data_IF_135284759457
#
_entry.id   IF_135284759457
#
_cell.length_a   1.000
_cell.length_b   1.000
_cell.length_c   1.000
_cell.angle_alpha   90.00
_cell.angle_beta   90.00
_cell.angle_gamma   90.00
#
_symmetry.space_group_name_H-M   'P 1'
#
loop_
_entity.id
_entity.type
_entity.pdbx_description
1 polymer ?
#
# COMPACT_ATOMS: atom_id res chain seq x y z
N UNK A 1 -74.11 -32.48 14.96
CA UNK A 1 -74.74 -32.08 14.13
C UNK A 1 -74.65 -32.21 12.78
N UNK A 2 -75.32 -32.14 11.21
CA UNK A 2 -75.00 -32.07 10.07
C UNK A 2 -73.46 -32.32 9.68
N UNK A 3 -73.99 -33.76 8.85
CA UNK A 3 -72.91 -34.71 7.69
C UNK A 3 -73.49 -33.84 6.24
N UNK A 4 -72.67 -33.50 5.53
CA UNK A 4 -73.18 -33.57 3.84
C UNK A 4 -71.67 -33.39 3.22
N UNK A 5 -70.71 -34.11 2.31
CA UNK A 5 -71.34 -34.98 1.48
C UNK A 5 -70.49 -36.17 0.60
N UNK A 6 -70.94 -37.03 0.64
CA UNK A 6 -70.21 -38.54 0.20
C UNK A 6 -69.89 -38.11 -1.21
N UNK A 7 -69.10 -39.72 -1.79
CA UNK A 7 -69.51 -40.08 -3.38
C UNK A 7 -68.36 -39.66 -4.73
N UNK A 8 -67.40 -40.31 -4.53
CA UNK A 8 -66.99 -41.49 -5.07
C UNK A 8 -67.12 -41.65 -6.71
N UNK A 9 -65.75 -42.38 -6.82
CA UNK A 9 -65.07 -42.63 -8.45
C UNK A 9 -65.55 -42.68 -9.60
N UNK A 10 -64.69 -42.45 -10.13
CA UNK A 10 -64.65 -43.08 -12.16
C UNK A 10 -63.38 -43.09 -12.13
N UNK A 11 -62.69 -44.43 -12.20
CA UNK A 11 -61.70 -45.07 -13.17
C UNK A 11 -61.54 -44.16 -14.75
N UNK A 12 -60.15 -44.25 -15.26
CA UNK A 12 -59.31 -44.84 -16.25
C UNK A 12 -58.32 -43.65 -16.46
N UNK A 13 -57.20 -44.29 -16.84
CA UNK A 13 -55.97 -43.67 -17.69
C UNK A 13 -54.60 -43.62 -17.35
N UNK A 14 -54.30 -45.06 -17.10
CA UNK A 14 -53.12 -44.78 -16.66
C UNK A 14 -51.91 -44.23 -18.28
N UNK A 15 -51.06 -43.49 -18.16
CA UNK A 15 -49.65 -42.99 -18.65
C UNK A 15 -48.92 -42.42 -17.45
N UNK A 16 -48.34 -43.26 -16.67
CA UNK A 16 -47.28 -42.74 -16.11
C UNK A 16 -45.80 -42.97 -16.71
N UNK A 17 -44.65 -41.90 -17.59
CA UNK A 17 -44.23 -42.19 -18.12
C UNK A 17 -43.29 -42.02 -17.26
N UNK A 18 -42.72 -42.89 -16.32
CA UNK A 18 -41.75 -43.33 -15.79
C UNK A 18 -40.55 -43.40 -16.28
N UNK A 19 -39.53 -42.07 -16.08
CA UNK A 19 -38.22 -41.73 -16.74
C UNK A 19 -37.26 -42.58 -16.02
N UNK A 20 -37.08 -43.69 -15.41
CA UNK A 20 -36.31 -44.66 -15.13
C UNK A 20 -34.96 -44.42 -15.60
N UNK A 21 -34.22 -43.66 -15.20
CA UNK A 21 -32.99 -43.40 -16.02
C UNK A 21 -32.08 -44.83 -15.51
N UNK A 22 -32.01 -45.86 -16.58
CA UNK A 22 -31.03 -46.95 -16.77
C UNK A 22 -29.87 -46.40 -16.79
N UNK A 23 -28.76 -45.92 -15.55
CA UNK A 23 -27.27 -46.00 -16.02
C UNK A 23 -27.01 -47.39 -15.39
N UNK A 24 -26.56 -47.83 -16.42
CA UNK A 24 -25.89 -49.05 -16.14
C UNK A 24 -24.97 -49.01 -15.10
N UNK A 25 -24.25 -49.69 -14.45
CA UNK A 25 -23.10 -49.49 -13.12
C UNK A 25 -22.24 -48.85 -13.75
N UNK A 26 -21.65 -49.93 -15.19
CA UNK A 26 -20.82 -50.16 -16.50
C UNK A 26 -20.59 -48.02 -16.77
N UNK A 27 -21.72 -47.29 -16.93
CA UNK A 27 -21.89 -46.02 -17.75
C UNK A 27 -21.37 -44.97 -16.57
N UNK A 28 -21.88 -45.57 -15.26
CA UNK A 28 -21.70 -44.37 -13.80
C UNK A 28 -20.12 -44.43 -13.80
N UNK A 29 -19.92 -45.47 -14.10
CA UNK A 29 -18.36 -46.01 -13.27
C UNK A 29 -17.19 -45.12 -14.33
N UNK A 30 -17.63 -45.14 -15.94
CA UNK A 30 -17.06 -44.58 -17.16
C UNK A 30 -17.02 -42.83 -16.96
N UNK A 31 -18.10 -42.61 -16.50
CA UNK A 31 -18.13 -41.04 -16.15
C UNK A 31 -17.69 -40.20 -14.92
N UNK A 32 -17.67 -41.66 -13.82
CA UNK A 32 -16.50 -41.12 -12.57
C UNK A 32 -15.29 -41.10 -13.16
N UNK A 33 -15.08 -42.01 -13.88
CA UNK A 33 -13.50 -42.06 -14.11
C UNK A 33 -13.04 -41.06 -15.33
N UNK A 34 -14.17 -40.47 -16.12
CA UNK A 34 -14.19 -39.13 -17.06
C UNK A 34 -13.58 -38.01 -16.00
N UNK A 35 -14.69 -37.64 -15.18
CA UNK A 35 -14.64 -36.71 -14.01
C UNK A 35 -13.14 -36.64 -13.06
N UNK A 36 -12.83 -37.92 -12.81
CA UNK A 36 -11.72 -37.85 -12.24
C UNK A 36 -10.53 -37.51 -12.99
N UNK A 37 -10.19 -37.90 -13.84
CA UNK A 37 -9.20 -37.75 -14.83
C UNK A 37 -9.30 -36.35 -15.26
N UNK A 38 -10.15 -35.53 -15.64
CA UNK A 38 -10.58 -34.25 -15.33
C UNK A 38 -10.28 -33.49 -14.80
N UNK A 39 -10.05 -33.67 -13.52
CA UNK A 39 -9.71 -32.72 -11.94
C UNK A 39 -8.59 -33.24 -11.64
N UNK A 40 -8.13 -34.36 -12.25
CA UNK A 40 -6.56 -34.82 -12.11
C UNK A 40 -5.56 -33.76 -13.29
N UNK A 41 -6.32 -33.53 -14.12
CA UNK A 41 -5.71 -32.64 -15.42
C UNK A 41 -6.06 -31.12 -14.77
N UNK A 42 -6.75 -31.04 -14.56
CA UNK A 42 -7.24 -29.49 -13.79
C UNK A 42 -6.47 -29.28 -12.84
N UNK A 43 -5.78 -30.32 -12.15
CA UNK A 43 -5.29 -30.26 -10.53
C UNK A 43 -3.53 -29.96 -11.47
N UNK A 44 -3.45 -30.75 -12.05
CA UNK A 44 -1.67 -30.84 -12.62
C UNK A 44 -1.30 -29.36 -13.33
N UNK A 45 -2.73 -28.55 -14.44
CA UNK A 45 -2.74 -27.52 -15.46
C UNK A 45 -2.35 -27.01 -13.95
N UNK A 46 -3.37 -26.77 -13.09
CA UNK A 46 -3.24 -25.69 -11.73
C UNK A 46 -2.03 -25.82 -11.34
N UNK A 47 -1.35 -26.77 -11.03
CA UNK A 47 -0.05 -27.05 -10.39
C UNK A 47 1.26 -26.44 -11.42
N UNK A 48 1.05 -27.10 -12.86
CA UNK A 48 1.95 -26.26 -13.63
C UNK A 48 1.85 -24.57 -13.72
N UNK A 49 0.64 -24.61 -13.74
CA UNK A 49 0.33 -22.58 -14.21
C UNK A 49 0.86 -22.04 -12.51
N UNK A 50 0.48 -22.71 -11.39
CA UNK A 50 0.92 -21.88 -10.38
C UNK A 50 2.74 -22.14 -10.10
N UNK A 51 3.29 -22.99 -10.33
CA UNK A 51 4.46 -23.25 -10.49
C UNK A 51 5.62 -22.77 -11.83
N UNK A 52 5.04 -22.79 -12.54
CA UNK A 52 5.23 -21.32 -13.36
C UNK A 52 4.87 -19.83 -13.51
N UNK A 53 3.69 -19.38 -12.24
CA UNK A 53 3.74 -18.22 -12.29
C UNK A 53 4.04 -17.67 -10.92
N UNK A 54 4.44 -18.86 -10.03
CA UNK A 54 5.24 -18.35 -9.07
C UNK A 54 6.29 -17.88 -9.36
N UNK A 55 7.05 -16.44 -9.65
CA UNK A 55 7.37 -15.38 -9.63
C UNK A 55 7.93 -16.09 -7.90
N UNK A 56 9.75 -16.10 -7.83
CA UNK A 56 10.15 -16.07 -6.35
C UNK A 56 10.07 -14.39 -5.89
N UNK A 57 8.90 -14.12 -5.51
CA UNK A 57 8.94 -13.09 -4.63
C UNK A 57 9.06 -13.16 -3.45
N UNK A 58 11.04 -13.07 -3.77
CA UNK A 58 11.57 -13.24 -2.14
C UNK A 58 11.56 -12.25 -1.34
N UNK A 59 10.76 -11.34 -1.24
CA UNK A 59 10.16 -10.10 -0.24
C UNK A 59 11.20 -9.26 -0.47
N UNK A 60 12.40 -9.28 -1.40
CA UNK A 60 13.39 -8.71 -1.47
C UNK A 60 12.84 -7.60 -2.63
N UNK A 61 13.09 -6.13 -2.32
CA UNK A 61 12.96 -4.92 -3.33
C UNK A 61 14.27 -5.43 -4.50
N UNK A 62 14.12 -5.01 -5.69
CA UNK A 62 14.80 -5.51 -6.52
C UNK A 62 16.03 -4.61 -6.49
N UNK A 63 15.78 -3.57 -5.69
CA UNK A 63 16.73 -1.98 -5.05
C UNK A 63 16.79 -2.05 -3.93
N UNK A 64 17.91 -2.21 -3.47
CA UNK A 64 18.17 -1.59 -2.26
C UNK A 64 19.16 -0.60 -1.93
N UNK A 65 19.62 0.15 -0.64
CA UNK A 65 19.99 1.13 0.09
C UNK A 65 20.61 0.50 1.14
N UNK A 66 21.98 -0.14 1.37
CA UNK A 66 22.67 -0.78 2.30
C UNK A 66 22.63 0.15 3.45
N UNK A 67 22.03 0.03 4.74
CA UNK A 67 21.97 1.27 5.87
C UNK A 67 23.63 1.65 6.18
N UNK A 68 24.45 0.92 6.57
CA UNK A 68 25.86 1.09 7.15
C UNK A 68 26.65 1.89 5.72
N UNK A 69 26.41 1.76 4.71
CA UNK A 69 27.28 1.62 3.64
C UNK A 69 27.21 3.14 2.72
N UNK A 70 25.50 2.73 2.82
CA UNK A 70 24.34 3.75 1.86
C UNK A 70 25.15 3.43 0.33
N UNK A 71 25.38 2.22 -0.03
CA UNK A 71 25.82 1.78 -1.23
C UNK A 71 24.51 0.69 -1.78
N UNK A 72 24.18 1.71 -2.84
CA UNK A 72 22.82 0.98 -4.07
C UNK A 72 23.75 -0.06 -4.65
N UNK A 73 22.71 -1.33 -4.20
CA UNK A 73 22.33 -2.32 -4.80
C UNK A 73 21.51 -2.46 -6.01
N UNK A 74 21.33 -3.72 -7.03
CA UNK A 74 20.24 -3.77 -7.68
C UNK A 74 20.57 -5.15 -8.06
N UNK A 75 19.35 -5.86 -7.84
CA UNK A 75 19.30 -7.25 -8.10
C UNK A 75 19.44 -8.09 -9.75
N UNK A 76 20.35 -7.93 -10.51
CA UNK A 76 20.27 -8.78 -11.18
C UNK A 76 19.79 -10.03 -11.79
N UNK A 77 18.46 -10.12 -11.70
CA UNK A 77 17.09 -11.45 -11.69
C UNK A 77 18.04 -12.21 -13.02
N UNK A 78 18.76 -12.37 -14.05
CA UNK A 78 19.66 -13.27 -15.32
C UNK A 78 20.73 -13.97 -14.04
N UNK A 79 21.55 -13.43 -13.42
CA UNK A 79 22.64 -14.15 -12.82
C UNK A 79 22.23 -14.63 -11.37
N UNK A 80 21.13 -13.76 -10.76
CA UNK A 80 20.55 -13.82 -9.54
C UNK A 80 21.65 -13.60 -8.52
N UNK A 81 22.50 -12.26 -8.94
CA UNK A 81 23.17 -11.52 -8.05
C UNK A 81 22.59 -9.92 -7.74
N UNK A 82 23.43 -9.62 -6.92
CA UNK A 82 23.46 -8.05 -5.97
C UNK A 82 24.75 -7.10 -7.07
N UNK A 83 24.29 -6.05 -7.79
CA UNK A 83 25.31 -5.62 -8.51
C UNK A 83 25.10 -4.33 -7.98
N UNK A 84 26.73 -3.51 -8.55
CA UNK A 84 26.51 -1.93 -7.67
C UNK A 84 26.09 -1.14 -9.10
N UNK A 85 25.73 0.09 -8.70
CA UNK A 85 25.54 1.10 -10.42
C UNK A 85 26.32 1.84 -10.25
N UNK A 86 27.38 2.05 -11.01
CA UNK A 86 28.07 2.68 -12.18
C UNK A 86 27.74 4.32 -12.04
N UNK A 87 28.82 5.53 -11.56
CA UNK A 87 28.66 6.78 -11.18
C UNK A 87 28.24 6.68 -12.85
N UNK A 88 27.81 8.56 -13.29
CA UNK A 88 27.44 8.88 -14.58
C UNK A 88 27.05 10.07 -14.66
N UNK A 89 26.86 10.78 -15.52
CA UNK A 89 26.48 12.29 -15.32
C UNK A 89 24.86 12.66 -15.09
N UNK A 90 24.16 11.52 -14.95
CA UNK A 90 22.66 11.42 -14.64
C UNK A 90 22.91 11.18 -12.65
N UNK A 91 23.53 11.03 -12.54
CA UNK A 91 23.67 10.49 -10.80
C UNK A 91 22.49 10.98 -10.29
N UNK A 92 22.04 12.59 -10.14
CA UNK A 92 21.18 13.51 -9.64
C UNK A 92 20.03 12.49 -9.84
N UNK A 93 19.90 12.56 -10.98
CA UNK A 93 18.51 12.08 -11.22
C UNK A 93 18.02 10.46 -11.10
N UNK A 94 18.98 9.67 -11.54
CA UNK A 94 19.03 8.59 -10.49
C UNK A 94 19.25 8.32 -9.19
N UNK A 95 19.57 8.95 -8.81
CA UNK A 95 19.41 8.75 -6.86
C UNK A 95 18.57 9.36 -6.28
N UNK A 96 17.58 10.32 -7.94
CA UNK A 96 16.07 10.95 -7.19
C UNK A 96 15.24 9.58 -7.39
N UNK A 97 14.99 9.16 -8.56
CA UNK A 97 14.34 8.20 -9.12
C UNK A 97 14.27 6.76 -8.28
N UNK A 98 15.56 6.55 -7.23
CA UNK A 98 16.08 5.56 -7.05
C UNK A 98 14.68 5.64 -5.66
N UNK A 99 15.35 6.84 -4.95
CA UNK A 99 14.93 6.74 -3.62
C UNK A 99 13.72 6.86 -3.77
N UNK A 100 12.56 7.56 -4.89
CA UNK A 100 11.29 7.55 -4.75
C UNK A 100 10.63 5.56 -5.13
N UNK A 101 11.59 4.81 -6.17
CA UNK A 101 11.28 3.59 -6.33
C UNK A 101 11.42 2.83 -5.35
N UNK A 102 12.15 2.98 -4.23
CA UNK A 102 12.07 2.10 -2.78
C UNK A 102 11.65 2.65 -1.77
N UNK A 103 10.29 3.35 -1.92
CA UNK A 103 9.32 4.21 -1.26
C UNK A 103 9.87 4.73 -0.24
N UNK A 104 10.89 5.94 -0.30
CA UNK A 104 11.27 7.29 0.18
C UNK A 104 10.88 8.42 -0.63
N UNK A 105 10.61 9.31 -0.16
CA UNK A 105 9.74 10.35 -0.47
C UNK A 105 10.85 11.83 -1.35
N UNK A 106 11.76 11.33 -0.93
CA UNK A 106 12.87 12.22 -1.19
C UNK A 106 14.47 11.87 -0.96
N UNK A 107 15.18 12.77 -2.04
CA UNK A 107 16.83 12.57 -1.77
C UNK A 107 17.13 13.44 -0.68
N UNK A 108 18.17 13.27 -0.04
CA UNK A 108 18.70 14.16 1.11
C UNK A 108 20.02 14.36 -0.02
N UNK A 109 21.06 13.64 -0.07
CA UNK A 109 22.04 13.43 -0.78
C UNK A 109 22.63 12.47 -1.64
N UNK A 110 23.80 12.46 -2.36
CA UNK A 110 24.27 11.40 -3.09
C UNK A 110 25.50 11.70 -3.01
N UNK A 111 26.63 10.59 -2.93
CA UNK A 111 27.93 10.48 -3.33
C UNK A 111 28.75 9.67 -3.73
N UNK A 112 29.77 9.89 -4.56
CA UNK A 112 30.55 8.71 -4.74
C UNK A 112 31.65 7.94 -4.40
N UNK A 113 32.20 6.92 -4.88
CA UNK A 113 32.72 6.11 -3.74
C UNK A 113 33.40 5.62 -5.00
N UNK A 114 34.96 5.11 -4.59
CA UNK A 114 35.49 4.50 -5.59
C UNK A 114 35.45 3.17 -5.03
N UNK A 115 35.63 1.69 -5.59
CA UNK A 115 35.67 0.14 -5.16
C UNK A 115 37.24 -0.40 -5.91
N UNK A 116 37.55 -0.41 -4.18
CA UNK A 116 39.11 -1.33 -4.59
C UNK A 116 39.10 -2.52 -5.17
N UNK A 117 39.49 -2.92 -6.01
CA UNK A 117 40.24 -4.08 -6.12
C UNK A 117 39.95 -5.39 -5.40
N UNK A 118 40.16 -5.57 -3.94
CA UNK A 118 40.32 -6.60 -3.49
C UNK A 118 38.90 -6.86 -2.43
N UNK A 119 38.46 -6.10 -2.81
CA UNK A 119 36.67 -6.25 -2.23
C UNK A 119 36.68 -7.46 -3.14
N UNK A 120 36.20 -9.13 -2.49
CA UNK A 120 35.55 -10.19 -3.27
C UNK A 120 34.10 -9.77 -3.78
N UNK A 121 33.97 -8.72 -4.30
CA UNK A 121 32.51 -7.92 -5.03
C UNK A 121 33.66 -8.05 -6.33
N UNK A 122 33.74 -8.32 -7.40
CA UNK A 122 35.12 -8.20 -8.42
C UNK A 122 34.09 -7.82 -8.97
N UNK A 123 33.77 -6.47 -10.26
CA UNK A 123 34.10 -5.73 -10.89
C UNK A 123 32.23 -5.61 -11.69
N UNK A 124 31.57 -6.05 -11.11
CA UNK A 124 29.69 -6.10 -11.25
C UNK A 124 29.06 -5.26 -11.11
N UNK A 125 28.63 -4.33 -11.97
CA UNK A 125 28.28 -3.28 -12.54
C UNK A 125 27.33 -3.33 -12.99
N UNK A 126 26.37 -1.90 -12.81
CA UNK A 126 24.90 -1.94 -13.83
C UNK A 126 25.38 -0.35 -13.99
N UNK A 127 25.02 -0.40 -15.76
CA UNK A 127 25.57 1.68 -16.01
C UNK A 127 24.29 1.28 -16.69
N UNK A 128 23.65 3.10 -16.27
CA UNK A 128 22.20 3.37 -16.66
C UNK A 128 22.66 4.46 -18.02
N UNK A 129 21.24 3.63 -18.83
CA UNK A 129 20.90 4.27 -20.11
C UNK A 129 20.48 5.56 -19.99
N UNK A 130 21.23 7.00 -19.95
CA UNK A 130 20.21 8.09 -19.51
C UNK A 130 18.99 8.97 -19.92
N UNK A 131 18.94 8.48 -21.10
CA UNK A 131 17.80 9.12 -22.09
C UNK A 131 17.05 7.99 -21.76
N UNK A 132 16.61 6.94 -21.04
CA UNK A 132 15.67 6.15 -20.95
C UNK A 132 14.91 5.97 -19.44
N UNK A 133 16.19 7.25 -18.62
CA UNK A 133 15.82 7.65 -17.54
C UNK A 133 14.26 8.66 -17.26
N UNK A 134 13.40 7.62 -16.49
CA UNK A 134 11.73 8.40 -16.11
C UNK A 134 11.31 8.32 -15.37
N UNK A 135 10.61 9.19 -14.36
CA UNK A 135 9.84 8.92 -12.96
C UNK A 135 8.35 7.70 -13.68
N UNK A 136 8.01 6.99 -12.77
CA UNK A 136 6.93 6.06 -13.04
C UNK A 136 7.53 4.80 -13.91
N UNK A 137 8.60 5.09 -14.08
CA UNK A 137 9.04 3.29 -14.50
C UNK A 137 9.67 2.40 -13.59
N UNK A 138 10.16 1.26 -13.98
CA UNK A 138 11.11 0.24 -12.83
C UNK A 138 12.59 1.10 -13.14
N UNK A 139 12.94 1.47 -12.42
CA UNK A 139 14.58 1.95 -12.86
C UNK A 139 15.60 0.59 -13.98
N UNK A 140 15.20 -0.21 -13.27
CA UNK A 140 15.48 -1.47 -13.94
C UNK A 140 15.71 -1.79 -15.41
N UNK A 141 15.09 -1.10 -16.12
CA UNK A 141 14.35 -1.10 -17.36
C UNK A 141 15.65 -0.15 -18.07
N UNK A 142 15.73 0.93 -17.35
CA UNK A 142 17.60 1.80 -17.70
C UNK A 142 18.35 1.52 -17.87
N UNK A 143 18.59 0.32 -16.84
CA UNK A 143 20.09 -0.36 -16.61
C UNK A 143 20.60 -1.92 -17.52
N UNK A 144 22.20 -1.49 -17.65
CA UNK A 144 22.58 -2.90 -18.33
C UNK A 144 23.81 -2.95 -17.66
N UNK A 145 23.69 -4.56 -17.59
CA UNK A 145 25.52 -4.97 -16.78
C UNK A 145 26.54 -4.68 -17.83
N UNK A 146 27.39 -3.64 -17.40
CA UNK A 146 28.94 -2.82 -17.30
C UNK A 146 30.57 -3.10 -16.77
N UNK A 147 30.98 -2.50 -17.12
CA UNK A 147 32.91 -2.73 -16.76
C UNK A 147 33.25 -1.67 -16.08
N UNK A 148 32.08 -0.47 -15.73
CA UNK A 148 32.79 0.62 -15.23
C UNK A 148 34.25 0.81 -14.51
N UNK A 149 34.50 1.71 -15.97
CA UNK A 149 35.68 1.85 -16.15
C UNK A 149 36.70 2.29 -14.79
N UNK A 150 35.91 3.48 -14.46
CA UNK A 150 36.32 4.52 -13.27
C UNK A 150 36.41 3.64 -11.71
N UNK A 151 35.74 2.76 -11.79
CA UNK A 151 35.19 1.98 -10.70
C UNK A 151 34.66 2.65 -9.57
N UNK A 152 33.76 4.03 -9.99
CA UNK A 152 33.26 4.68 -9.03
C UNK A 152 31.63 4.01 -8.95
N UNK A 153 31.68 4.25 -7.69
CA UNK A 153 29.94 3.83 -7.63
C UNK A 153 29.19 5.02 -6.80
N UNK A 154 27.89 5.03 -6.93
CA UNK A 154 26.80 5.51 -6.40
C UNK A 154 26.47 5.25 -4.72
N UNK A 155 26.34 6.47 -4.40
CA UNK A 155 25.25 6.29 -2.60
C UNK A 155 24.46 7.06 -2.63
N UNK A 156 23.83 6.63 -2.22
CA UNK A 156 22.57 7.23 -2.08
C UNK A 156 22.06 7.29 -0.87
N UNK A 157 21.83 9.00 -0.63
CA UNK A 157 20.83 8.77 1.12
C UNK A 157 19.78 9.51 0.75
N UNK A 158 18.88 8.44 0.86
CA UNK A 158 17.19 8.47 1.16
C UNK A 158 16.93 9.38 2.49
N UNK A 159 15.47 10.00 2.53
CA UNK A 159 15.09 10.59 3.41
C UNK A 159 14.23 9.25 4.55
N UNK A 160 14.86 8.93 5.33
CA UNK A 160 14.15 8.22 6.57
C UNK A 160 12.92 8.38 6.66
N UNK A 161 12.39 6.74 6.79
CA UNK A 161 10.58 6.65 7.06
C UNK A 161 10.31 5.69 7.78
N UNK A 162 9.19 5.19 7.99
CA UNK A 162 8.56 3.89 8.77
C UNK A 162 9.01 3.57 10.35
N UNK A 163 9.70 4.31 11.02
CA UNK A 163 10.41 3.81 12.04
C UNK A 163 9.98 4.38 13.14
N UNK A 164 9.96 3.51 14.38
CA UNK A 164 9.23 3.65 15.59
C UNK A 164 10.37 3.93 16.19
N UNK A 165 10.00 5.19 16.84
CA UNK A 165 11.27 5.47 18.42
C UNK A 165 11.28 4.42 19.46
N UNK A 166 9.33 4.04 19.16
CA UNK A 166 9.01 3.19 20.56
C UNK A 166 8.75 1.68 20.21
N UNK A 167 9.04 0.96 20.70
CA UNK A 167 8.78 -0.57 20.40
C UNK A 167 6.97 -0.45 20.43
N UNK A 168 5.83 -0.47 19.49
CA UNK A 168 4.79 -1.02 20.09
C UNK A 168 4.45 -2.76 19.90
N UNK A 169 4.25 -2.78 21.24
CA UNK A 169 3.15 -3.81 21.77
C UNK A 169 2.08 -4.55 20.70
N UNK A 170 1.97 -5.61 20.14
CA UNK A 170 1.05 -6.22 19.69
C UNK A 170 -0.71 -5.44 20.31
N UNK A 171 -1.41 -4.68 19.94
CA UNK A 171 -2.97 -4.71 20.03
C UNK A 171 -3.83 -4.72 19.85
N UNK A 172 -4.61 -6.01 20.33
CA UNK A 172 -5.97 -6.58 20.19
C UNK A 172 -6.99 -5.73 20.77
N UNK A 173 -8.01 -5.48 20.07
CA UNK A 173 -9.50 -4.83 20.63
C UNK A 173 -9.18 -3.24 20.99
N UNK A 174 -8.45 -2.77 20.40
CA UNK A 174 -8.78 -0.97 20.37
C UNK A 174 -8.61 -0.21 21.30
N UNK A 175 -7.84 0.13 21.72
CA UNK A 175 -7.11 0.58 22.97
C UNK A 175 -6.62 2.29 22.58
N UNK A 176 -6.40 3.40 23.68
CA UNK A 176 -5.87 4.08 23.08
C UNK A 176 -4.40 4.30 22.94
N UNK A 177 -3.95 4.61 21.56
CA UNK A 177 -2.35 4.73 21.22
C UNK A 177 -1.55 5.47 22.70
N UNK A 178 -0.26 5.08 22.60
CA UNK A 178 0.47 5.55 23.25
C UNK A 178 1.25 6.35 22.41
N UNK A 179 1.57 7.91 23.27
CA UNK A 179 2.47 8.95 22.44
C UNK A 179 3.06 8.02 21.56
N UNK A 180 3.83 8.88 20.66
CA UNK A 180 5.10 8.40 19.84
C UNK A 180 4.75 6.49 18.65
N UNK A 181 3.82 5.76 19.37
CA UNK A 181 3.69 5.09 19.03
C UNK A 181 3.05 4.66 16.59
N UNK A 182 2.32 6.01 16.61
CA UNK A 182 2.28 6.47 15.14
C UNK A 182 2.81 7.73 14.80
N UNK A 183 4.06 7.76 14.92
CA UNK A 183 4.11 9.04 14.29
C UNK A 183 4.43 9.82 13.57
N UNK A 184 3.86 9.50 12.42
CA UNK A 184 3.08 10.24 10.93
C UNK A 184 1.68 10.71 11.14
N UNK A 185 1.45 10.28 12.44
CA UNK A 185 -0.32 10.85 12.28
C UNK A 185 -0.31 11.87 12.61
N UNK A 186 -1.11 12.49 11.82
CA UNK A 186 -1.64 14.31 12.29
C UNK A 186 -3.37 14.33 12.13
N UNK A 187 -3.51 14.91 12.84
CA UNK A 187 -5.03 15.67 12.94
C UNK A 187 -4.98 16.79 12.15
N UNK A 188 -5.89 16.76 11.34
CA UNK A 188 -6.32 17.67 9.95
C UNK A 188 -7.19 19.19 10.86
N UNK A 189 -6.55 20.36 10.60
CA UNK A 189 -7.90 20.91 11.89
C UNK A 189 -8.55 22.35 10.59
N UNK A 190 -9.84 22.75 10.56
CA UNK A 190 -9.93 23.69 10.45
C UNK A 190 -10.22 24.62 11.66
N UNK A 191 -10.01 26.07 11.59
CA UNK A 191 -10.17 26.75 12.68
C UNK A 191 -10.69 25.90 14.33
N UNK A 192 -9.46 25.34 14.22
CA UNK A 192 -9.15 24.41 15.55
C UNK A 192 -10.22 23.24 15.50
N UNK A 193 -10.80 22.83 14.87
CA UNK A 193 -12.05 21.62 15.02
C UNK A 193 -11.10 20.72 13.95
N UNK A 194 -10.87 19.87 14.64
CA UNK A 194 -10.75 18.41 13.80
C UNK A 194 -11.66 17.71 12.51
N UNK A 195 -11.31 17.68 11.50
CA UNK A 195 -11.84 17.10 10.17
C UNK A 195 -11.01 15.85 9.71
N UNK A 196 -9.97 15.92 9.59
CA UNK A 196 -9.37 14.69 9.18
C UNK A 196 -8.40 14.39 9.66
N UNK A 197 -7.82 12.94 9.02
CA UNK A 197 -6.58 12.65 9.99
C UNK A 197 -5.61 13.02 8.41
N UNK A 198 -4.30 13.00 8.48
CA UNK A 198 -3.22 12.55 7.33
C UNK A 198 -1.84 11.87 8.01
N UNK A 199 -1.31 11.55 7.16
CA UNK A 199 0.31 11.05 7.45
C UNK A 199 1.37 12.00 6.80
N UNK A 200 2.65 12.29 7.44
CA UNK A 200 3.97 12.96 7.16
C UNK A 200 4.24 12.07 6.14
N UNK A 201 4.49 12.79 5.27
CA UNK A 201 5.52 11.56 4.06
C UNK A 201 6.85 12.55 3.96
N UNK A 202 6.98 13.67 4.30
CA UNK A 202 8.30 14.42 4.47
C UNK A 202 8.58 15.45 4.97
N UNK A 203 9.14 15.94 5.69
CA UNK A 203 9.78 17.32 6.25
C UNK A 203 8.54 18.44 5.71
N UNK A 204 7.83 18.57 4.60
CA UNK A 204 7.38 19.65 3.81
C UNK A 204 5.87 19.12 3.71
N UNK A 205 5.46 17.74 3.59
CA UNK A 205 4.22 17.19 2.77
C UNK A 205 3.50 16.13 3.64
N UNK A 206 2.19 16.49 3.70
CA UNK A 206 1.57 15.57 4.35
C UNK A 206 0.66 14.80 3.19
N UNK A 207 0.27 14.10 3.32
CA UNK A 207 -0.40 12.60 2.52
C UNK A 207 -2.35 12.61 2.99
N UNK A 208 -2.73 13.09 2.83
CA UNK A 208 -4.42 12.43 3.21
C UNK A 208 -5.42 12.81 1.95
N UNK A 209 -6.77 12.18 2.11
CA UNK A 209 -7.90 12.45 1.44
C UNK A 209 -8.48 13.62 0.43
N UNK A 210 -9.35 13.41 -0.50
CA UNK A 210 -9.35 14.51 -1.59
C UNK A 210 -10.75 15.00 -0.33
N UNK A 211 -11.65 14.12 -0.19
CA UNK A 211 -12.79 14.63 -0.10
C UNK A 211 -13.01 15.23 1.86
N UNK A 212 -11.50 15.50 2.33
CA UNK A 212 -11.38 16.32 3.50
C UNK A 212 -11.54 17.64 3.09
N UNK A 213 -11.46 18.10 1.91
CA UNK A 213 -11.19 19.54 1.61
C UNK A 213 -12.84 19.58 0.78
N UNK A 214 -13.69 19.66 0.89
CA UNK A 214 -14.84 20.11 0.41
C UNK A 214 -15.31 21.68 0.21
N UNK A 215 -16.33 22.32 -0.36
CA UNK A 215 -15.81 23.56 -0.75
C UNK A 215 -15.88 24.75 0.44
N UNK A 216 -16.72 23.91 1.31
CA UNK A 216 -17.14 24.58 2.58
C UNK A 216 -15.80 24.80 3.28
N UNK A 217 -14.74 24.18 3.22
CA UNK A 217 -13.51 24.56 3.77
C UNK A 217 -11.87 24.84 2.76
N UNK A 218 -12.40 25.49 1.75
CA UNK A 218 -11.12 26.26 0.80
C UNK A 218 -10.66 27.07 1.30
N UNK A 219 -10.82 28.02 2.11
CA UNK A 219 -9.41 28.71 2.66
C UNK A 219 -8.48 28.19 3.49
N UNK A 220 -7.24 27.98 2.84
CA UNK A 220 -6.07 27.12 3.28
C UNK A 220 -5.67 27.86 4.44
N UNK A 221 -6.01 29.14 4.47
CA UNK A 221 -5.30 29.85 5.90
C UNK A 221 -6.20 29.31 7.21
N UNK A 222 -7.06 29.03 7.00
CA UNK A 222 -7.62 28.68 7.79
C UNK A 222 -7.35 26.89 8.64
N UNK A 223 -6.84 26.28 7.74
CA UNK A 223 -6.24 24.74 7.74
C UNK A 223 -4.85 24.89 8.80
N UNK A 224 -5.18 24.18 9.57
CA UNK A 224 -3.90 23.91 10.76
C UNK A 224 -3.47 22.22 10.97
N UNK A 225 -1.86 21.73 10.76
CA UNK A 225 -1.67 20.58 10.79
C UNK A 225 -1.18 20.12 12.49
N UNK A 226 -2.10 19.51 13.12
CA UNK A 226 -1.40 19.32 14.54
C UNK A 226 -0.89 17.37 14.38
N UNK A 227 0.74 18.27 15.24
CA UNK A 227 1.52 16.68 14.67
C UNK A 227 1.96 16.48 16.21
N UNK A 228 2.79 14.73 16.32
CA UNK A 228 2.76 15.02 17.38
C UNK A 228 1.99 14.66 18.94
N UNK A 229 0.60 14.21 18.70
CA UNK A 229 -0.18 14.35 19.60
C UNK A 229 -1.27 13.27 19.66
N UNK A 230 -1.60 12.21 20.69
CA UNK A 230 -2.61 11.60 20.67
C UNK A 230 -4.11 12.28 20.80
N UNK A 231 -3.84 13.64 21.50
CA UNK A 231 -5.00 14.43 21.89
C UNK A 231 -5.80 15.25 21.11
N UNK A 232 -6.78 15.85 20.30
CA UNK A 232 -6.95 16.69 19.06
C UNK A 232 -7.35 18.37 19.86
N UNK A 233 -6.48 18.71 21.23
CA UNK A 233 -6.64 19.33 21.50
C UNK A 233 -5.24 19.92 22.92
N UNK A 234 -4.19 19.74 22.61
CA UNK A 234 -3.17 19.83 23.17
C UNK A 234 -2.43 21.20 23.40
N UNK A 235 -2.44 21.33 24.88
CA UNK A 235 -1.94 22.75 25.54
C UNK A 235 -0.50 23.09 24.98
N UNK A 236 0.48 21.51 24.59
CA UNK A 236 1.55 22.52 23.74
C UNK A 236 1.41 21.68 22.63
N UNK A 237 1.09 22.20 22.28
CA UNK A 237 0.72 21.58 20.74
C UNK A 237 1.35 21.76 19.14
N UNK A 238 2.36 20.91 18.98
CA UNK A 238 3.06 21.45 17.22
C UNK A 238 2.08 21.55 16.39
N UNK A 239 1.79 22.43 16.12
CA UNK A 239 1.06 23.20 14.91
C UNK A 239 1.89 23.70 13.81
N UNK A 240 1.72 22.99 12.67
CA UNK A 240 2.20 23.48 11.14
C UNK A 240 0.96 24.72 10.30
N UNK A 241 1.63 25.53 9.75
CA UNK A 241 0.83 26.07 8.90
C UNK A 241 0.74 25.20 7.69
N UNK A 242 -0.43 25.42 7.12
CA UNK A 242 -0.66 24.99 5.48
C UNK A 242 -0.44 26.27 4.76
N UNK A 243 0.65 26.00 3.40
CA UNK A 243 0.68 26.87 2.52
C UNK A 243 -0.18 26.44 0.96
N UNK A 244 -0.24 25.36 1.01
CA UNK A 244 -1.39 25.18 -0.22
C UNK A 244 -1.62 23.40 -0.15
N UNK A 245 -3.03 23.11 -0.68
CA UNK A 245 -3.43 21.65 -1.19
C UNK A 245 -3.71 21.08 -2.31
N UNK A 246 -3.20 20.15 -2.88
CA UNK A 246 -3.29 19.63 -3.71
C UNK A 246 -3.94 18.66 -3.75
N UNK A 247 -4.86 18.88 -4.55
CA UNK A 247 -6.03 17.10 -4.38
C UNK A 247 -6.23 17.00 -5.94
N UNK A 248 -6.38 15.48 -5.77
CA UNK A 248 -6.05 14.85 -7.42
C UNK A 248 -7.25 15.59 -7.78
N UNK A 249 -6.64 15.64 -9.48
CA UNK A 249 -8.02 17.20 -10.50
C UNK A 249 -8.87 15.89 -10.98
N UNK A 250 -8.60 14.37 -10.80
CA UNK A 250 -9.99 13.77 -11.39
C UNK A 250 -10.42 13.10 -9.74
N UNK A 251 -10.79 13.65 -9.08
CA UNK A 251 -12.02 13.52 -7.92
C UNK A 251 -13.10 14.30 -8.71
N UNK A 252 -13.68 13.27 -8.55
CA UNK A 252 -15.31 13.35 -9.43
C UNK A 252 -16.30 14.13 -8.56
N UNK A 253 -16.02 14.03 -6.78
CA UNK A 253 -17.04 14.47 -5.85
C UNK A 253 -17.12 16.39 -5.95
N UNK A 254 -15.62 16.83 -6.36
CA UNK A 254 -15.36 18.37 -6.38
C UNK A 254 -16.35 18.69 -8.01
N UNK A 255 -16.23 17.75 -8.95
CA UNK A 255 -17.26 18.58 -10.17
C UNK A 255 -18.90 18.65 -9.64
N UNK A 256 -18.95 17.08 -9.45
CA UNK A 256 -20.45 16.85 -8.72
C UNK A 256 -20.83 16.15 -7.68
N UNK A 257 -21.42 16.44 -6.81
CA UNK A 257 -21.44 16.45 -5.03
C UNK A 257 -22.54 15.15 -5.39
N UNK A 258 -23.21 14.87 -6.40
CA UNK A 258 -24.12 13.88 -6.60
C UNK A 258 -23.57 12.35 -7.50
N UNK A 259 -22.19 12.59 -7.76
CA UNK A 259 -21.31 11.31 -7.73
C UNK A 259 -20.53 10.49 -6.94
N UNK A 260 -21.43 9.46 -6.82
CA UNK A 260 -20.72 8.68 -5.51
C UNK A 260 -19.53 7.52 -5.81
N UNK A 261 -18.70 8.20 -7.09
CA UNK A 261 -17.36 7.66 -7.81
C UNK A 261 -16.57 8.41 -6.57
N UNK A 262 -16.29 7.59 -5.88
CA UNK A 262 -14.87 8.43 -4.58
C UNK A 262 -13.49 7.73 -4.83
N UNK A 263 -13.54 6.98 -6.56
CA UNK A 263 -11.97 6.90 -6.90
C UNK A 263 -11.83 8.49 -6.93
N UNK A 264 -10.40 7.58 -6.56
CA UNK A 264 -8.93 9.16 -6.54
C UNK A 264 -8.80 10.31 -5.76
N UNK A 265 -9.71 9.59 -4.54
CA UNK A 265 -9.70 10.27 -3.17
C UNK A 265 -8.20 10.71 -2.95
N UNK A 266 -7.40 11.10 -3.17
CA UNK A 266 -5.93 11.80 -2.46
C UNK A 266 -5.98 13.10 -2.72
N UNK A 267 -4.89 13.55 -1.54
CA UNK A 267 -4.84 14.94 -1.23
C UNK A 267 -3.22 14.96 -0.82
N UNK A 268 -2.68 15.80 -1.13
CA UNK A 268 -1.42 16.39 -0.30
C UNK A 268 -1.40 17.97 -0.04
N UNK A 269 -1.05 18.01 1.19
CA UNK A 269 -0.63 19.25 1.49
C UNK A 269 0.47 19.99 1.99
N UNK A 270 1.34 20.85 1.24
CA UNK A 270 1.89 21.92 1.32
C UNK A 270 2.51 22.21 2.79
N UNK A 271 3.20 22.62 3.46
CA UNK A 271 3.83 23.08 5.00
C UNK A 271 4.24 24.34 4.76
N UNK A 272 3.91 25.14 5.31
CA UNK A 272 4.89 26.96 5.29
C UNK A 272 6.20 26.48 5.66
N UNK A 273 6.66 25.39 6.72
CA UNK A 273 8.16 25.55 7.54
C UNK A 273 8.23 23.72 7.25
N UNK A 274 9.36 23.56 7.10
CA UNK A 274 9.85 21.79 7.21
C UNK A 274 9.68 21.65 8.69
N UNK A 275 8.80 20.50 9.06
CA UNK A 275 8.85 19.90 10.24
C UNK A 275 10.47 19.59 10.52
N UNK A 276 10.80 19.42 11.65
CA UNK A 276 11.93 19.03 12.75
C UNK A 276 11.73 17.55 13.25
N UNK A 277 11.84 16.51 12.72
CA UNK A 277 11.76 15.36 12.94
C UNK A 277 12.43 15.05 14.11
N UNK A 278 11.78 14.49 15.40
CA UNK A 278 11.80 13.80 16.50
C UNK A 278 10.92 12.37 16.61
N UNK A 279 11.11 11.92 17.61
CA UNK A 279 10.34 10.66 18.31
C UNK A 279 9.09 10.88 18.07
N UNK A 280 8.42 11.62 18.00
CA UNK A 280 6.58 11.92 17.57
C UNK A 280 6.37 12.10 16.49
N UNK A 281 7.24 12.76 15.45
CA UNK A 281 7.16 13.25 14.54
C UNK A 281 8.45 12.30 13.51
N UNK A 282 7.68 11.78 12.59
CA UNK A 282 8.57 10.94 11.44
C UNK A 282 7.64 10.59 10.82
N UNK A 283 8.19 10.41 9.22
CA UNK A 283 7.25 10.26 8.22
C UNK A 283 7.19 9.04 7.97
N UNK A 284 6.18 8.46 7.50
CA UNK A 284 5.91 7.30 6.69
C UNK A 284 6.51 6.97 5.54
N UNK A 285 6.97 5.74 5.00
CA UNK A 285 7.48 5.02 4.14
C UNK A 285 5.92 5.01 2.84
N UNK A 286 6.32 5.38 1.69
CA UNK A 286 5.05 5.26 0.54
C UNK A 286 5.56 3.70 0.66
N UNK A 287 4.53 2.93 -0.68
CA UNK A 287 4.88 1.60 -1.06
C UNK A 287 5.66 1.82 -2.66
N UNK A 288 6.62 0.77 -2.45
CA UNK A 288 7.33 0.73 -3.54
C UNK A 288 6.59 0.72 -4.92
N UNK A 289 7.37 1.18 -6.04
CA UNK A 289 6.18 1.12 -7.27
C UNK A 289 6.13 0.11 -7.74
N UNK A 290 5.43 -0.65 -8.18
CA UNK A 290 5.00 -1.77 -8.23
C UNK A 290 4.50 -3.26 -7.10
N UNK A 291 5.01 -2.24 -6.19
CA UNK A 291 4.60 -2.88 -4.92
C UNK A 291 2.64 -3.89 -4.65
N UNK A 292 2.86 -5.26 -4.85
CA UNK A 292 1.16 -5.52 -4.77
C UNK A 292 0.93 -5.27 -3.32
N UNK A 293 -0.17 -5.09 -3.01
CA UNK A 293 -0.69 -4.95 -1.79
C UNK A 293 -1.54 -6.18 -1.52
N UNK A 294 -0.45 -7.03 -0.88
CA UNK A 294 -1.45 -8.48 -0.66
C UNK A 294 -2.70 -8.18 0.25
N UNK A 295 -3.67 -8.16 -0.21
CA UNK A 295 -4.94 -7.77 0.77
C UNK A 295 -5.41 -9.08 1.00
N UNK A 296 -5.45 -9.29 2.11
CA UNK A 296 -6.33 -10.07 3.29
C UNK A 296 -6.60 -11.43 2.71
N UNK A 297 -5.72 -12.33 2.60
CA UNK A 297 -5.45 -13.85 2.79
C UNK A 297 -5.79 -13.78 3.61
N UNK A 298 -6.74 -14.86 4.24
CA UNK A 298 -7.06 -15.19 5.70
C UNK A 298 -5.77 -15.43 6.46
N UNK A 299 -5.22 -15.01 7.31
CA UNK A 299 -4.25 -15.12 8.34
C UNK A 299 -3.23 -14.03 8.73
N UNK A 300 -3.13 -12.55 7.49
CA UNK A 300 -1.85 -11.89 7.85
C UNK A 300 -2.97 -10.53 8.39
N UNK A 301 -2.16 -10.18 9.80
CA UNK A 301 -2.77 -9.29 10.52
C UNK A 301 -1.47 -8.02 9.88
N UNK A 302 -1.64 -7.21 8.92
CA UNK A 302 -1.22 -6.28 8.30
C UNK A 302 -1.73 -5.08 9.61
N UNK A 303 -1.16 -4.52 10.30
CA UNK A 303 -1.87 -2.86 11.31
C UNK A 303 -2.31 -2.00 10.30
N UNK A 304 -3.38 -2.21 9.51
CA UNK A 304 -3.79 -1.01 9.44
C UNK A 304 -4.14 0.17 10.72
N UNK A 305 -3.44 0.83 10.72
CA UNK A 305 -3.18 2.53 11.45
C UNK A 305 -4.49 2.78 10.91
N UNK A 306 -5.86 1.70 10.98
CA UNK A 306 -7.13 3.03 10.86
C UNK A 306 -7.30 4.26 12.04
N UNK A 307 -7.11 5.48 11.05
CA UNK A 307 -7.53 6.48 11.34
C UNK A 307 -9.05 6.88 10.58
N UNK A 308 -9.73 5.92 10.19
CA UNK A 308 -10.66 5.69 10.00
C UNK A 308 -11.46 5.70 11.47
N UNK A 309 -12.15 7.07 11.58
CA UNK A 309 -12.79 6.86 13.18
C UNK A 309 -11.57 7.02 14.39
N UNK A 310 -10.41 7.69 14.42
CA UNK A 310 -10.35 8.53 15.91
C UNK A 310 -11.57 8.88 16.20
N UNK A 311 -12.72 8.47 16.66
CA UNK A 311 -13.71 9.12 17.62
C UNK A 311 -13.13 10.12 18.59
N UNK A 312 -13.00 11.63 17.85
CA UNK A 312 -12.50 12.75 18.58
C UNK A 312 -13.26 12.42 20.03
N UNK A 313 -12.58 12.21 21.50
CA UNK A 313 -13.34 12.17 22.39
C UNK A 313 -13.87 13.12 22.89
N UNK A 314 -15.43 13.40 22.16
CA UNK A 314 -16.79 14.30 22.66
C UNK A 314 -16.70 12.89 24.00
N UNK A 315 -16.89 13.11 24.77
CA UNK A 315 -17.70 12.45 25.96
C UNK A 315 -18.64 11.80 25.69
N UNK A 316 -19.21 10.43 25.73
CA UNK A 316 -20.14 10.07 25.98
C UNK A 316 -20.73 10.25 27.10
N UNK A 317 -22.16 11.11 27.10
CA UNK A 317 -23.42 10.66 28.09
C UNK A 317 -23.41 9.51 28.49
N UNK A 318 -22.91 9.13 29.55
CA UNK A 318 -23.69 7.84 30.06
C UNK A 318 -24.73 7.47 29.63
N UNK A 319 -24.63 6.05 28.89
CA UNK A 319 -25.26 4.41 28.80
C UNK A 319 -26.35 4.76 27.75
N UNK A 320 -25.60 4.03 26.58
CA UNK A 320 -26.28 3.51 25.39
C UNK A 320 -25.36 3.01 23.71
N UNK A 321 -25.95 1.99 23.69
CA UNK A 321 -24.86 1.56 22.41
C UNK A 321 -25.34 2.42 20.85
N UNK A 322 -24.03 2.77 20.62
CA UNK A 322 -24.14 3.96 18.98
C UNK A 322 -24.09 2.30 17.81
N UNK A 323 -25.08 2.77 17.19
CA UNK A 323 -25.27 1.67 15.97
C UNK A 323 -24.19 2.66 14.94
N UNK A 324 -23.69 1.18 13.93
CA UNK A 324 -23.23 1.43 12.68
C UNK A 324 -24.18 1.90 11.35
N UNK A 325 -23.63 3.29 10.09
CA UNK A 325 -24.56 3.29 9.54
C UNK A 325 -23.78 2.98 8.22
N UNK A 326 -23.74 2.30 7.61
CA UNK A 326 -22.98 2.18 6.38
C UNK A 326 -22.80 3.39 5.52
#
# INVERSE_FOLDING_TARGET
MYAEKVVTEGKMGSRAISLTCVLTPCRVAGLCVILMTLAAIGAAVWAVVSFCTMEEDTGFYDVQVNSPDQRLRVFDSAQKRWRQVCSSSSNDLLASIICEEVGFVSLVNYSITSVPESSGDGGEFFCVRTDELSYGKKIKDSMFPCGCENREVLKVLCQDCGRRSFAADRIVGGLDSRQGSWPWQVSLQYDGVHQCGGSIISNRWIISAAHCFPERYRFVNRWRVLLGSIYNKPVNANVAEVKTIVYHSSYLPFVDSNIDDNSRDIAVLALTQPLTFNEYIQPVCLPTYGQRLIGWSNGDSHRLGKCGLLRASGGCPTGGPCAHHQ
#
